data_IF_926837100590
#
_entry.id   IF_926837100590
#
_cell.length_a   1.000
_cell.length_b   1.000
_cell.length_c   1.000
_cell.angle_alpha   90.00
_cell.angle_beta   90.00
_cell.angle_gamma   90.00
#
_symmetry.space_group_name_H-M   'P 1'
#
loop_
_entity.id
_entity.type
_entity.pdbx_description
1 polymer ?
#
# COMPACT_ATOMS: atom_id res chain seq x y z
N UNK A 1 16.33 -9.27 0.44
CA UNK A 1 14.71 -9.02 0.01
C UNK A 1 14.35 -7.67 0.38
N UNK A 2 14.30 -6.75 -0.86
CA UNK A 2 13.67 -5.26 -0.36
C UNK A 2 12.46 -4.94 0.13
N UNK A 3 12.25 -4.26 1.11
CA UNK A 3 10.60 -4.11 1.72
C UNK A 3 9.39 -3.65 0.52
N UNK A 4 10.41 -2.83 -0.62
CA UNK A 4 9.49 -3.16 -1.94
C UNK A 4 8.96 -4.37 -2.86
N UNK A 5 9.72 -5.07 -2.63
CA UNK A 5 9.64 -6.31 -3.44
C UNK A 5 8.59 -7.05 -2.35
N UNK A 6 9.07 -7.01 -0.98
CA UNK A 6 8.23 -7.73 0.13
C UNK A 6 6.62 -7.57 0.26
N UNK A 7 6.51 -6.23 -0.04
CA UNK A 7 4.97 -5.40 0.17
C UNK A 7 4.06 -5.89 -1.22
N UNK A 8 5.25 -5.66 -2.39
CA UNK A 8 5.00 -6.02 -3.77
C UNK A 8 3.91 -7.55 -3.31
N UNK A 9 4.77 -8.59 -3.38
CA UNK A 9 4.32 -10.45 -3.66
C UNK A 9 3.31 -10.51 -2.93
N UNK A 10 3.09 -9.43 -1.09
CA UNK A 10 1.95 -9.75 -0.18
C UNK A 10 1.24 -9.23 -0.62
N UNK A 11 0.88 -7.91 -1.37
CA UNK A 11 -0.44 -7.56 -1.86
C UNK A 11 -0.94 -8.07 -3.21
N UNK A 12 0.01 -8.69 -3.76
CA UNK A 12 -0.42 -9.56 -5.02
C UNK A 12 -0.84 -10.56 -4.99
N UNK A 13 -0.40 -11.94 -3.83
CA UNK A 13 -1.15 -12.94 -2.88
C UNK A 13 -2.45 -12.24 -2.81
N UNK A 14 -2.50 -11.79 -2.05
CA UNK A 14 -3.95 -10.65 -0.99
C UNK A 14 -4.73 -10.70 -1.67
N UNK A 15 -4.53 -10.16 -3.22
CA UNK A 15 -5.28 -9.05 -4.29
C UNK A 15 -5.76 -9.95 -5.48
N UNK A 16 -5.35 -11.07 -5.75
CA UNK A 16 -5.31 -11.43 -6.68
C UNK A 16 -6.68 -11.71 -7.26
N UNK A 17 -7.32 -12.72 -6.37
CA UNK A 17 -8.74 -13.12 -6.93
C UNK A 17 -10.40 -11.76 -6.86
N UNK A 18 -9.40 -10.22 -6.19
CA UNK A 18 -10.34 -9.33 -5.83
C UNK A 18 -10.36 -8.31 -7.23
N UNK A 19 -9.01 -8.45 -7.87
CA UNK A 19 -8.91 -7.45 -8.99
C UNK A 19 -7.85 -7.94 -9.99
N UNK A 20 -8.37 -7.84 -11.34
CA UNK A 20 -7.66 -7.77 -12.25
C UNK A 20 -6.07 -7.49 -12.89
N UNK A 21 -6.24 -5.94 -12.62
CA UNK A 21 -4.90 -5.03 -12.14
C UNK A 21 -4.78 -3.89 -10.87
N UNK A 22 -3.74 -4.15 -10.76
CA UNK A 22 -3.21 -2.68 -9.84
C UNK A 22 -1.72 -2.59 -10.32
N UNK A 23 -1.65 -1.42 -9.56
CA UNK A 23 -0.09 -0.96 -9.75
C UNK A 23 0.38 -0.45 -8.81
N UNK A 24 1.32 -0.43 -8.24
CA UNK A 24 2.33 -0.24 -6.95
C UNK A 24 3.37 0.88 -7.34
N UNK A 25 3.09 1.88 -6.81
CA UNK A 25 4.32 2.98 -7.31
C UNK A 25 5.16 2.96 -5.20
N UNK A 26 6.53 2.86 -5.30
CA UNK A 26 6.83 3.35 -4.09
C UNK A 26 7.70 4.16 -4.33
N UNK A 27 7.41 5.65 -3.02
CA UNK A 27 8.00 6.19 -3.17
C UNK A 27 9.00 6.35 -1.90
N UNK A 28 10.02 6.58 -1.75
CA UNK A 28 11.24 6.53 -0.66
C UNK A 28 10.86 7.75 0.22
N UNK A 29 11.15 7.66 1.49
CA UNK A 29 10.87 8.85 2.39
C UNK A 29 11.73 10.53 1.41
N UNK A 30 11.38 11.19 1.32
CA UNK A 30 11.78 12.55 1.12
C UNK A 30 11.30 13.38 2.13
N UNK A 31 11.94 14.23 2.37
CA UNK A 31 12.09 14.61 3.94
C UNK A 31 11.34 16.11 3.49
N UNK A 32 11.87 16.64 2.10
CA UNK A 32 10.84 18.34 2.21
C UNK A 32 9.34 17.75 2.21
N UNK A 33 8.98 16.79 1.35
CA UNK A 33 7.42 16.39 1.22
C UNK A 33 7.22 15.93 2.25
N UNK A 34 7.59 14.95 2.94
CA UNK A 34 7.09 14.85 4.27
C UNK A 34 7.02 15.46 4.97
N UNK A 35 7.60 16.47 5.21
CA UNK A 35 7.55 17.31 6.38
C UNK A 35 6.16 18.24 6.29
N UNK A 36 5.85 18.78 4.45
CA UNK A 36 5.15 19.65 4.07
C UNK A 36 3.85 18.69 4.42
N UNK A 37 3.64 16.91 4.52
CA UNK A 37 2.30 16.66 4.27
C UNK A 37 2.14 15.96 5.79
N UNK A 38 3.24 16.40 6.42
CA UNK A 38 2.56 16.29 8.08
C UNK A 38 3.03 14.75 8.33
N UNK A 39 3.74 13.94 7.50
CA UNK A 39 4.53 12.45 7.95
C UNK A 39 5.52 12.37 8.46
N UNK A 40 5.39 11.44 9.03
CA UNK A 40 7.06 10.74 10.08
C UNK A 40 7.96 10.71 9.10
N UNK A 41 9.27 11.49 9.36
CA UNK A 41 10.74 11.23 8.62
C UNK A 41 10.38 9.89 8.77
N UNK A 42 11.61 9.40 7.68
CA UNK A 42 12.09 7.99 7.41
C UNK A 42 10.68 6.95 7.18
N UNK A 43 9.46 7.55 6.67
CA UNK A 43 8.22 6.77 6.11
C UNK A 43 8.24 6.58 4.81
N UNK A 44 8.34 5.23 4.41
CA UNK A 44 8.33 4.73 2.99
C UNK A 44 6.82 4.65 2.46
N UNK A 45 6.54 5.29 1.49
CA UNK A 45 5.02 5.50 1.05
C UNK A 45 4.77 4.35 -0.08
N UNK A 46 3.53 3.84 -0.18
CA UNK A 46 3.28 3.05 -1.38
C UNK A 46 2.08 3.41 -1.86
N UNK A 47 1.89 3.76 -2.61
CA UNK A 47 0.55 3.84 -4.04
C UNK A 47 0.19 2.89 -4.39
N UNK A 48 -1.11 2.19 -3.95
CA UNK A 48 -1.55 1.24 -5.08
C UNK A 48 -2.67 1.53 -5.73
N UNK A 49 -2.51 1.86 -6.78
CA UNK A 49 -3.73 2.17 -7.87
C UNK A 49 -4.24 0.62 -8.18
N UNK A 50 -5.56 0.46 -7.86
CA UNK A 50 -6.35 -0.15 -8.75
C UNK A 50 -7.84 -0.18 -9.45
N UNK A 51 -7.55 -0.61 -10.72
CA UNK A 51 -8.28 -0.90 -11.89
C UNK A 51 -9.43 -1.27 -11.37
N UNK A 52 -11.21 -1.20 -10.95
CA UNK A 52 -12.05 -1.77 -10.89
C UNK A 52 -12.88 -1.95 -11.75
N UNK A 53 -13.89 -2.31 -12.61
CA UNK A 53 -14.57 -2.17 -13.91
C UNK A 53 -14.31 -0.96 -14.48
N UNK A 54 -14.81 0.49 -14.26
CA UNK A 54 -14.77 1.61 -14.77
C UNK A 54 -13.87 2.73 -13.94
N UNK A 55 -13.64 2.30 -12.73
CA UNK A 55 -13.14 3.15 -11.47
C UNK A 55 -11.94 3.07 -11.09
N UNK A 56 -10.77 4.48 -10.68
CA UNK A 56 -9.43 3.96 -10.55
C UNK A 56 -9.67 4.59 -9.39
N UNK A 57 -9.02 3.71 -7.95
CA UNK A 57 -9.28 3.64 -6.70
C UNK A 57 -7.64 3.73 -6.53
N UNK A 58 -7.43 4.91 -5.28
CA UNK A 58 -6.16 4.96 -4.83
C UNK A 58 -5.72 4.78 -3.87
N UNK A 59 -4.87 3.85 -3.04
CA UNK A 59 -4.53 3.81 -1.60
C UNK A 59 -3.28 4.23 -1.55
N UNK A 60 -2.78 4.74 0.04
CA UNK A 60 -2.04 4.82 0.81
C UNK A 60 -1.38 4.33 1.74
N UNK A 61 -0.14 3.47 1.53
CA UNK A 61 -0.02 2.33 2.57
C UNK A 61 1.15 3.64 3.05
N UNK A 62 2.19 3.49 4.69
CA UNK A 62 2.78 4.16 5.17
C UNK A 62 3.78 3.02 6.15
N UNK A 63 4.75 3.25 5.71
CA UNK A 63 5.36 2.22 6.46
C UNK A 63 7.17 2.71 7.04
N UNK A 64 6.51 3.06 8.06
CA UNK A 64 8.14 3.71 8.87
C UNK A 64 9.67 2.43 8.88
N UNK A 65 10.63 3.22 8.08
CA UNK A 65 11.41 2.11 8.11
C UNK A 65 12.24 1.13 9.31
N UNK A 66 11.57 1.91 10.54
CA UNK A 66 11.74 0.96 11.64
C UNK A 66 10.89 0.26 11.96
N UNK A 67 9.80 -0.17 11.32
CA UNK A 67 8.67 -1.12 11.21
C UNK A 67 8.98 -1.96 11.10
N UNK A 68 9.05 -3.32 11.99
CA UNK A 68 9.35 -4.52 12.20
C UNK A 68 8.06 -5.35 11.29
N UNK A 69 8.46 -6.57 10.98
CA UNK A 69 7.71 -7.50 9.40
C UNK A 69 6.37 -7.58 10.28
N UNK A 70 6.03 -7.51 11.76
CA UNK A 70 4.80 -7.84 12.32
C UNK A 70 3.94 -6.92 11.79
N UNK A 71 4.37 -5.37 12.47
CA UNK A 71 4.12 -4.51 12.29
C UNK A 71 3.23 -4.13 10.91
N UNK A 72 4.19 -4.19 9.74
CA UNK A 72 4.31 -4.64 8.08
C UNK A 72 2.94 -5.12 7.47
N UNK A 73 3.15 -6.18 8.15
CA UNK A 73 1.79 -7.27 7.74
C UNK A 73 0.54 -6.77 8.30
N UNK A 74 0.38 -6.09 9.56
CA UNK A 74 -0.78 -6.03 10.32
C UNK A 74 -1.29 -4.95 9.57
N UNK A 75 -0.42 -3.33 8.94
CA UNK A 75 -0.49 -2.67 7.69
C UNK A 75 -1.14 -3.07 6.64
N UNK A 76 -0.95 -3.95 6.14
CA UNK A 76 -0.90 -4.73 4.65
C UNK A 76 -2.01 -4.98 5.13
N UNK A 77 -2.48 -6.13 5.91
CA UNK A 77 -3.65 -6.95 6.48
C UNK A 77 -4.82 -5.62 6.16
N UNK A 78 -4.88 -4.70 7.14
CA UNK A 78 -5.77 -3.25 7.29
C UNK A 78 -6.65 -2.88 5.81
N UNK A 79 -4.83 -2.19 5.16
CA UNK A 79 -4.93 -2.01 3.77
C UNK A 79 -5.94 -2.90 2.97
N UNK A 80 -5.62 -4.21 2.97
CA UNK A 80 -6.01 -5.28 2.11
C UNK A 80 -8.28 -5.66 2.34
N UNK A 81 -8.25 -5.33 3.70
CA UNK A 81 -9.80 -5.53 3.84
C UNK A 81 -10.67 -4.35 3.97
N UNK A 82 -9.67 -2.92 3.87
CA UNK A 82 -10.49 -1.59 3.64
C UNK A 82 -10.65 -1.62 1.66
N UNK A 83 -9.86 -1.89 1.37
CA UNK A 83 -9.67 -3.08 -0.49
C UNK A 83 -10.69 -3.61 -0.99
N UNK A 84 -11.18 -4.33 0.14
CA UNK A 84 -12.30 -5.98 -0.14
C UNK A 84 -13.46 -5.04 -0.04
N UNK A 85 -13.97 -4.44 0.95
CA UNK A 85 -14.64 -3.76 1.42
C UNK A 85 -15.33 -2.78 0.22
N UNK A 86 -14.26 -1.93 -0.19
CA UNK A 86 -14.45 -1.08 -1.31
C UNK A 86 -14.73 -1.88 -2.65
N UNK A 87 -14.03 -2.50 -2.93
CA UNK A 87 -13.99 -3.63 -4.07
C UNK A 87 -15.60 -4.33 -4.01
N UNK A 88 -16.17 -4.86 -3.00
CA UNK A 88 -17.16 -5.99 -2.71
C UNK A 88 -18.55 -5.45 -2.09
N UNK A 89 -18.07 -4.38 -1.87
CA UNK A 89 -19.03 -3.13 -1.42
C UNK A 89 -20.32 -3.18 -2.52
N UNK A 90 -21.11 -3.97 -3.11
CA UNK A 90 -22.38 -3.81 -4.24
C UNK A 90 -23.23 -3.27 -3.24
#
# INVERSE_FOLDING_TARGET
MSIKSYIQCKLEDSLKDLTNLYNIHHRKSDHNIQMEMGIPLNTDIFVICLINKLEIKIYNLYILREDCKLSTDYKIGELVEKIKKDVLSI
#
